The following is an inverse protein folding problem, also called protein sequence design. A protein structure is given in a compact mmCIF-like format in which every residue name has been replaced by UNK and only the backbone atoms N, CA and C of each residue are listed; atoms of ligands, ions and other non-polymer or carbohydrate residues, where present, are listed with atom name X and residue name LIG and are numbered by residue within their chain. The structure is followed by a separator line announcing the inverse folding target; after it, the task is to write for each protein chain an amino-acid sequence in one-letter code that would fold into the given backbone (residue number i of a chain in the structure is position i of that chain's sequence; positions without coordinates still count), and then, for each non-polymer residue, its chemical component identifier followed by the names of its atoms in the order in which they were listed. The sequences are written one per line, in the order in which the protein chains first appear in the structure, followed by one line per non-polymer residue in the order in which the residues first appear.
data_IF_420220638763
#
_entry.id   IF_420220638763
#
_cell.length_a   1.000
_cell.length_b   1.000
_cell.length_c   1.000
_cell.angle_alpha   90.00
_cell.angle_beta   90.00
_cell.angle_gamma   90.00
#
_symmetry.space_group_name_H-M   'P 1'
#
loop_
_entity.id
_entity.type
_entity.pdbx_description
1 polymer ?
#
# COMPACT_ATOMS: atom_id res chain seq x y z
N UNK A 1 7.91 -44.50 34.25
CA UNK A 1 8.17 -43.20 33.75
C UNK A 1 7.93 -42.90 32.90
N UNK A 2 7.11 -41.66 32.39
CA UNK A 2 7.54 -41.56 30.84
C UNK A 2 7.75 -39.93 30.70
N UNK A 3 9.00 -39.70 30.03
CA UNK A 3 9.37 -38.60 29.75
C UNK A 3 8.71 -38.14 28.39
N UNK A 4 7.94 -36.89 28.71
CA UNK A 4 6.83 -36.33 27.85
C UNK A 4 7.99 -35.67 26.93
N UNK A 5 8.84 -35.72 25.28
CA UNK A 5 9.28 -35.20 24.94
C UNK A 5 8.54 -33.80 23.92
N UNK A 6 9.14 -32.83 24.25
CA UNK A 6 8.88 -31.54 24.10
C UNK A 6 8.90 -31.41 22.54
N UNK A 7 7.70 -31.43 21.84
CA UNK A 7 7.71 -31.08 20.54
C UNK A 7 9.22 -30.26 19.72
N UNK A 8 9.58 -30.75 18.66
CA UNK A 8 10.51 -29.75 18.01
C UNK A 8 10.27 -28.29 17.70
N UNK A 9 9.01 -27.76 17.90
CA UNK A 9 8.11 -26.86 17.57
C UNK A 9 8.47 -25.62 18.91
N UNK A 10 8.34 -26.33 20.62
CA UNK A 10 8.52 -25.93 20.84
C UNK A 10 9.92 -25.39 21.89
N UNK A 11 10.79 -26.30 21.13
CA UNK A 11 12.75 -26.05 20.92
C UNK A 11 12.81 -25.19 20.20
N UNK A 12 12.23 -24.71 18.88
CA UNK A 12 13.20 -23.49 18.09
C UNK A 12 12.34 -21.86 19.02
N UNK A 13 10.95 -21.81 19.38
CA UNK A 13 10.81 -20.99 20.26
C UNK A 13 12.24 -20.34 20.88
N UNK A 14 13.07 -21.01 21.52
CA UNK A 14 14.11 -20.29 22.72
C UNK A 14 15.26 -20.97 21.76
N UNK A 15 15.32 -20.30 20.64
CA UNK A 15 16.59 -19.81 19.72
C UNK A 15 16.78 -18.16 20.02
N UNK A 16 16.94 -17.65 20.62
CA UNK A 16 17.48 -16.53 20.81
C UNK A 16 17.69 -15.92 19.45
N UNK A 17 16.71 -14.76 18.89
CA UNK A 17 16.96 -14.71 17.12
C UNK A 17 17.89 -13.60 17.12
N UNK A 18 18.85 -13.56 16.11
CA UNK A 18 19.90 -12.68 16.00
C UNK A 18 19.86 -11.66 16.22
N UNK A 19 20.11 -10.27 16.60
CA UNK A 19 19.94 -8.91 16.91
C UNK A 19 18.92 -7.84 15.87
N UNK A 20 17.82 -8.27 16.01
CA UNK A 20 17.05 -7.61 15.02
C UNK A 20 17.09 -6.10 15.17
N UNK A 21 17.65 -5.07 14.61
CA UNK A 21 17.55 -3.83 14.09
C UNK A 21 16.11 -3.51 14.12
N UNK A 22 15.59 -3.13 15.29
CA UNK A 22 14.36 -2.07 14.98
C UNK A 22 14.65 -1.31 14.20
N UNK A 23 13.42 -1.17 12.78
CA UNK A 23 13.38 -0.09 12.07
C UNK A 23 11.78 0.66 12.95
N UNK A 24 12.25 1.32 13.36
CA UNK A 24 10.97 2.48 13.35
C UNK A 24 10.75 3.22 12.30
N UNK A 25 9.60 2.76 11.78
CA UNK A 25 9.38 4.12 10.27
C UNK A 25 9.17 4.68 10.72
N UNK A 26 10.46 5.53 10.11
CA UNK A 26 10.99 6.64 10.08
C UNK A 26 10.51 7.93 9.10
N UNK A 27 9.66 8.71 9.58
CA UNK A 27 9.75 10.02 8.40
C UNK A 27 8.34 9.87 7.07
N UNK A 28 7.27 10.39 7.18
CA UNK A 28 7.32 11.61 6.95
C UNK A 28 5.56 11.78 6.68
N UNK A 29 5.70 13.09 7.14
CA UNK A 29 4.11 13.85 7.42
C UNK A 29 2.99 13.09 5.69
N UNK A 30 2.61 12.25 6.25
CA UNK A 30 1.06 11.36 5.60
C UNK A 30 0.00 12.77 5.60
N UNK A 31 -0.54 13.00 4.43
CA UNK A 31 -1.63 13.58 3.94
C UNK A 31 -2.59 14.02 5.41
N UNK A 32 -3.10 15.22 5.58
CA UNK A 32 -4.20 15.28 7.11
C UNK A 32 -5.93 14.94 6.60
N UNK A 33 -5.37 13.47 6.85
CA UNK A 33 -6.68 12.91 6.76
C UNK A 33 -7.14 11.76 7.41
N UNK A 34 -8.46 11.14 7.76
CA UNK A 34 -8.54 9.64 8.38
C UNK A 34 -7.41 8.71 7.99
N UNK A 35 -6.48 7.87 8.51
CA UNK A 35 -5.53 7.32 8.31
C UNK A 35 -7.02 5.64 7.89
N UNK A 36 -6.13 5.17 7.27
CA UNK A 36 -6.93 3.70 6.97
C UNK A 36 -6.88 2.81 8.24
N UNK A 37 -7.74 1.86 8.87
CA UNK A 37 -7.00 1.20 9.63
C UNK A 37 -6.11 -0.19 8.51
N UNK A 38 -5.68 -0.51 9.43
CA UNK A 38 -4.19 -1.36 9.56
C UNK A 38 -5.56 -3.02 9.19
N UNK A 39 -4.79 -3.19 7.71
CA UNK A 39 -5.64 -4.85 7.48
C UNK A 39 -4.50 -5.47 6.99
N UNK A 40 -4.43 -6.57 7.60
CA UNK A 40 -3.50 -7.36 7.36
C UNK A 40 -4.56 -8.82 7.42
N UNK A 41 -4.93 -9.77 6.14
CA UNK A 41 -5.30 -10.97 5.47
C UNK A 41 -5.12 -11.82 6.62
N UNK A 42 -5.74 -12.78 6.51
CA UNK A 42 -5.85 -14.13 7.79
C UNK A 42 -4.47 -15.20 7.78
N UNK A 43 -4.30 -15.09 6.37
CA UNK A 43 -3.31 -15.81 5.63
C UNK A 43 -1.76 -15.22 5.90
N UNK A 44 -2.06 -13.99 6.08
CA UNK A 44 -0.57 -12.87 6.07
C UNK A 44 -0.17 -12.75 7.64
N UNK A 45 -1.02 -12.91 8.45
CA UNK A 45 -0.89 -12.56 10.13
C UNK A 45 0.68 -13.21 10.25
N UNK A 46 0.84 -14.09 9.89
CA UNK A 46 2.33 -15.01 10.55
C UNK A 46 3.57 -14.44 9.86
N UNK A 47 3.51 -13.05 9.13
CA UNK A 47 4.31 -12.36 8.37
C UNK A 47 4.84 -11.31 9.19
N UNK A 48 3.65 -10.66 10.14
CA UNK A 48 3.79 -9.60 11.06
C UNK A 48 3.72 -9.56 12.58
N UNK A 49 4.17 -9.04 13.00
CA UNK A 49 4.72 -8.67 14.67
C UNK A 49 3.18 -7.96 14.93
N UNK A 50 2.53 -8.36 16.45
CA UNK A 50 1.57 -7.84 16.78
C UNK A 50 0.93 -6.29 16.93
N UNK A 51 2.56 -6.06 16.94
CA UNK A 51 2.60 -4.53 17.17
C UNK A 51 2.24 -4.03 15.04
N UNK A 52 2.58 -4.56 14.43
CA UNK A 52 2.19 -4.94 12.67
C UNK A 52 3.73 -4.33 12.22
N UNK A 53 4.45 -4.28 12.79
CA UNK A 53 5.70 -4.48 12.10
C UNK A 53 6.18 -5.68 11.05
N UNK A 54 6.33 -5.63 9.76
CA UNK A 54 6.45 -7.06 8.87
C UNK A 54 7.67 -7.47 9.96
N UNK A 55 7.70 -9.28 10.06
CA UNK A 55 8.64 -10.05 10.06
C UNK A 55 9.51 -10.08 8.98
N UNK A 56 10.88 -10.01 8.89
CA UNK A 56 11.76 -10.04 7.59
C UNK A 56 12.73 -9.56 8.02
N UNK A 57 13.91 -10.15 7.06
CA UNK A 57 15.59 -9.91 7.31
C UNK A 57 15.60 -8.33 7.19
N UNK A 58 17.09 -7.95 7.92
CA UNK A 58 17.61 -6.21 7.21
C UNK A 58 17.30 -5.91 6.00
N UNK A 59 18.24 -7.17 5.15
CA UNK A 59 17.99 -7.04 3.68
C UNK A 59 16.83 -6.39 2.87
N UNK A 60 15.76 -7.02 3.53
CA UNK A 60 14.43 -6.85 3.03
C UNK A 60 14.07 -5.86 3.22
N UNK A 61 14.60 -4.93 4.39
CA UNK A 61 14.13 -3.71 5.16
C UNK A 61 14.37 -2.55 4.25
N UNK A 62 16.11 -3.33 3.86
CA UNK A 62 17.00 -1.62 3.07
C UNK A 62 16.62 -1.90 1.34
N UNK A 63 16.08 -3.41 1.53
CA UNK A 63 15.17 -3.12 -0.19
C UNK A 63 13.87 -2.23 0.00
N UNK A 64 13.26 -2.23 0.81
CA UNK A 64 11.80 -1.59 0.58
C UNK A 64 12.27 -0.20 0.99
N UNK A 65 13.33 0.35 2.04
CA UNK A 65 13.40 1.88 2.00
C UNK A 65 14.47 2.37 0.45
N UNK A 66 15.22 1.72 0.36
CA UNK A 66 16.00 1.80 -1.07
C UNK A 66 14.89 2.35 -2.52
N UNK A 67 13.59 1.27 -2.43
CA UNK A 67 13.08 1.61 -4.01
C UNK A 67 11.41 2.43 -2.70
N UNK A 68 11.81 3.21 -1.86
CA UNK A 68 10.83 3.95 -1.30
C UNK A 68 9.25 3.23 -0.88
N UNK A 69 9.26 1.73 -1.10
CA UNK A 69 8.33 0.95 -0.93
C UNK A 69 7.85 0.80 0.50
N UNK A 70 6.74 0.14 0.90
CA UNK A 70 6.27 0.68 1.67
C UNK A 70 5.17 -0.60 2.20
N UNK A 71 5.45 -1.68 2.81
CA UNK A 71 4.74 -2.58 2.95
C UNK A 71 3.19 -3.04 4.17
N UNK A 72 2.76 -1.60 4.66
CA UNK A 72 1.90 -1.00 5.54
C UNK A 72 0.48 -0.17 5.09
N UNK A 73 -0.46 -0.76 5.14
CA UNK A 73 -1.54 -0.31 3.77
C UNK A 73 -2.06 0.89 5.45
N UNK A 74 -2.17 0.88 6.60
CA UNK A 74 -2.36 2.30 6.86
C UNK A 74 -1.49 2.90 6.83
N UNK A 75 -0.55 3.38 5.84
CA UNK A 75 -0.02 4.69 6.21
C UNK A 75 -0.73 5.54 5.02
N UNK A 76 -1.45 4.40 4.08
CA UNK A 76 -2.74 5.55 3.09
C UNK A 76 -3.82 6.29 3.56
N UNK A 77 -4.26 7.14 3.50
CA UNK A 77 -5.41 8.17 3.66
C UNK A 77 -6.36 7.87 3.23
N UNK A 78 -7.46 8.09 3.81
CA UNK A 78 -8.89 8.54 2.89
C UNK A 78 -8.95 9.67 2.64
N UNK A 79 -8.68 10.06 1.01
CA UNK A 79 -8.39 11.78 0.77
C UNK A 79 -9.78 12.34 0.57
N UNK A 80 -9.24 13.81 0.85
CA UNK A 80 -10.49 14.69 0.89
C UNK A 80 -10.92 14.57 -0.63
N UNK A 81 -12.27 13.90 -0.61
CA UNK A 81 -12.99 14.12 -1.99
C UNK A 81 -13.94 15.42 -2.33
N UNK A 82 -14.42 15.57 -3.11
CA UNK A 82 -15.31 16.41 -3.37
C UNK A 82 -17.16 15.85 -3.72
N UNK A 83 -18.07 16.37 -3.66
CA UNK A 83 -19.56 15.82 -3.61
C UNK A 83 -19.86 14.71 -4.70
N UNK A 84 -19.22 15.15 -5.67
CA UNK A 84 -19.79 14.28 -6.67
C UNK A 84 -18.77 13.15 -6.75
N UNK A 85 -17.65 12.93 -6.55
CA UNK A 85 -16.72 12.11 -6.36
C UNK A 85 -16.87 11.29 -5.26
N UNK A 86 -17.16 11.34 -3.58
CA UNK A 86 -18.11 11.18 -2.89
C UNK A 86 -19.38 10.09 -3.77
N UNK A 87 -20.31 10.91 -4.03
CA UNK A 87 -21.51 10.45 -4.79
C UNK A 87 -21.58 8.88 -5.50
N UNK A 88 -20.20 9.66 -5.92
CA UNK A 88 -20.08 7.98 -7.35
C UNK A 88 -19.31 6.78 -6.66
N UNK A 89 -18.70 7.31 -5.48
CA UNK A 89 -17.62 6.40 -4.74
C UNK A 89 -18.53 5.63 -3.83
N UNK A 90 -19.70 6.24 -2.83
CA UNK A 90 -20.67 5.56 -2.42
C UNK A 90 -21.68 4.68 -3.20
N UNK A 91 -22.03 5.39 -4.72
CA UNK A 91 -23.22 4.24 -5.66
C UNK A 91 -22.18 3.13 -5.88
N UNK A 92 -20.67 2.96 -5.92
CA UNK A 92 -19.98 1.94 -6.13
C UNK A 92 -19.88 0.82 -4.72
N UNK A 93 -20.20 1.18 -4.13
CA UNK A 93 -19.90 0.61 -2.60
C UNK A 93 -18.28 0.88 -2.60
N UNK A 94 -17.85 1.52 -3.01
CA UNK A 94 -16.26 1.61 -2.63
C UNK A 94 -15.91 2.06 -1.34
N UNK A 95 -14.07 2.00 -1.24
CA UNK A 95 -13.59 2.82 0.23
C UNK A 95 -12.03 3.35 -0.75
N UNK A 96 -11.32 4.47 -1.02
CA UNK A 96 -10.86 4.84 -1.60
C UNK A 96 -9.43 5.26 -0.40
N UNK A 97 -8.61 5.06 -0.68
CA UNK A 97 -7.62 5.66 -0.03
C UNK A 97 -6.02 5.38 -0.72
N UNK A 98 -5.28 6.96 -0.61
CA UNK A 98 -3.91 6.94 -1.29
C UNK A 98 -2.88 7.23 -0.64
N UNK A 99 -2.26 6.78 -0.80
CA UNK A 99 -0.92 6.67 -0.37
C UNK A 99 0.36 7.60 -1.18
N UNK A 100 1.02 8.02 -0.88
CA UNK A 100 2.00 9.22 -1.90
C UNK A 100 3.32 8.09 -2.22
N UNK A 101 3.68 7.53 -1.59
CA UNK A 101 4.83 6.03 -2.09
C UNK A 101 3.62 4.84 -2.29
N UNK A 102 4.69 3.99 -3.21
CA UNK A 102 4.25 2.81 -3.42
C UNK A 102 4.05 1.57 -2.12
N UNK A 103 2.79 0.78 -2.23
CA UNK A 103 2.54 0.09 -0.97
C UNK A 103 2.52 -1.32 -2.12
N UNK A 104 3.53 -2.37 -1.13
CA UNK A 104 2.32 -3.51 -1.67
C UNK A 104 1.72 -4.27 -1.17
N UNK A 105 0.93 -4.94 -1.97
CA UNK A 105 -0.38 -5.68 -1.72
C UNK A 105 0.03 -6.57 -0.29
N UNK A 106 -0.77 -6.84 0.60
CA UNK A 106 -0.49 -7.66 1.72
C UNK A 106 0.02 -9.00 1.25
N UNK A 107 -1.18 -9.89 0.24
CA UNK A 107 -0.53 -11.13 -0.21
C UNK A 107 0.55 -11.04 -0.77
N UNK A 108 1.04 -10.13 -0.86
CA UNK A 108 2.75 -10.53 -1.19
C UNK A 108 3.68 -10.47 -0.43
N UNK A 109 3.87 -9.72 0.63
CA UNK A 109 4.66 -10.07 1.68
C UNK A 109 5.42 -11.10 1.93
N UNK A 110 4.59 -12.71 1.54
CA UNK A 110 5.27 -14.06 1.63
C UNK A 110 6.87 -13.77 0.76
N UNK A 111 6.97 -12.84 0.25
CA UNK A 111 8.22 -13.33 -0.56
C UNK A 111 9.52 -12.27 0.06
N UNK A 112 8.85 -11.80 1.14
CA UNK A 112 9.68 -10.95 1.93
C UNK A 112 9.93 -12.01 3.11
N UNK A 113 9.65 -13.14 3.18
CA UNK A 113 9.99 -13.97 4.59
C UNK A 113 11.49 -14.25 4.92
N UNK A 114 11.64 -13.99 6.34
CA UNK A 114 12.77 -14.13 6.58
C UNK A 114 13.56 -15.67 6.01
N UNK A 115 12.37 -16.68 5.94
CA UNK A 115 12.94 -17.61 5.67
C UNK A 115 13.27 -18.08 4.94
N UNK A 116 13.27 -17.02 3.57
CA UNK A 116 13.64 -16.84 1.82
C UNK A 116 12.15 -17.72 1.57
N UNK A 117 11.91 -17.54 0.44
CA UNK A 117 10.86 -17.93 -0.74
C UNK A 117 11.42 -17.80 -2.33
N UNK A 118 11.09 -19.19 -2.54
CA UNK A 118 12.01 -19.54 -4.18
C UNK A 118 11.62 -18.40 -5.03
N UNK A 119 10.64 -17.59 -5.47
CA UNK A 119 10.57 -16.44 -5.95
C UNK A 119 10.71 -15.12 -5.67
N UNK A 120 11.43 -15.02 -4.04
CA UNK A 120 11.37 -13.94 -3.61
C UNK A 120 12.71 -12.78 -4.27
N UNK A 121 13.97 -13.36 -4.67
CA UNK A 121 14.43 -12.32 -5.45
C UNK A 121 14.00 -11.80 -7.09
N UNK A 122 13.27 -12.67 -7.89
CA UNK A 122 12.47 -12.57 -8.92
C UNK A 122 11.56 -11.38 -8.60
N UNK A 123 10.38 -11.70 -7.42
CA UNK A 123 9.42 -10.44 -7.00
C UNK A 123 10.51 -9.11 -6.73
N UNK A 124 11.17 -9.22 -5.78
CA UNK A 124 12.10 -7.89 -5.36
C UNK A 124 12.66 -7.59 -6.95
N UNK A 125 13.34 -7.87 -7.85
CA UNK A 125 13.53 -7.52 -8.95
C UNK A 125 12.46 -6.92 -10.00
N UNK A 126 11.30 -7.54 -9.88
CA UNK A 126 10.41 -6.58 -10.20
C UNK A 126 9.34 -5.61 -10.25
N UNK A 127 9.82 -5.50 -8.47
CA UNK A 127 9.43 -4.20 -7.68
C UNK A 127 10.32 -3.24 -7.91
N UNK A 128 11.59 -3.69 -8.17
CA UNK A 128 12.43 -2.11 -8.14
C UNK A 128 12.18 -1.97 -9.06
N UNK A 129 12.23 -2.63 -9.98
CA UNK A 129 11.79 -2.35 -11.65
C UNK A 129 10.36 -1.41 -12.09
N UNK A 130 9.42 -1.64 -11.07
CA UNK A 130 8.01 -1.11 -11.22
C UNK A 130 8.11 -0.03 -10.08
N UNK A 131 9.31 0.50 -9.42
CA UNK A 131 9.03 1.52 -8.49
C UNK A 131 9.74 2.82 -9.18
N UNK A 132 10.31 2.83 -10.58
CA UNK A 132 11.24 3.61 -11.45
C UNK A 132 9.77 3.43 -12.60
N UNK A 133 9.23 2.50 -13.15
CA UNK A 133 8.92 3.01 -13.88
C UNK A 133 7.48 3.26 -14.12
N UNK A 134 7.00 2.49 -13.14
CA UNK A 134 5.34 2.74 -12.79
C UNK A 134 4.65 4.16 -11.74
N UNK A 135 4.89 5.41 -11.86
CA UNK A 135 4.89 6.09 -10.74
C UNK A 135 3.32 5.55 -10.44
N UNK A 136 2.37 5.23 -10.65
CA UNK A 136 0.61 4.64 -9.97
C UNK A 136 1.10 3.25 -9.65
N UNK A 137 0.31 3.05 -8.09
CA UNK A 137 0.18 1.29 -8.46
C UNK A 137 -1.27 1.70 -8.07
N UNK A 138 -1.54 0.64 -8.60
CA UNK A 138 -3.20 0.23 -8.49
C UNK A 138 -3.79 -1.07 -7.47
N UNK A 139 -4.08 -0.90 -6.30
CA UNK A 139 -4.24 -2.30 -5.49
C UNK A 139 -5.87 -2.22 -5.52
N UNK A 140 -6.75 -3.07 -6.00
CA UNK A 140 -7.83 -2.93 -5.90
C UNK A 140 -8.29 -4.71 -5.53
N UNK A 141 -9.51 -4.22 -4.23
CA UNK A 141 -9.69 -5.96 -3.65
C UNK A 141 -11.34 -5.13 -3.18
N UNK A 142 -11.73 -6.51 -2.91
CA UNK A 142 -13.42 -6.63 -3.07
C UNK A 142 -13.34 -7.65 -1.81
N UNK A 143 -14.56 -7.09 -1.27
CA UNK A 143 -15.19 -7.80 0.21
C UNK A 143 -15.34 -9.40 -0.35
N UNK A 144 -15.60 -10.53 0.57
CA UNK A 144 -15.56 -11.36 0.46
C UNK A 144 -17.49 -11.65 0.60
N UNK A 145 -17.92 -12.71 -0.32
CA UNK A 145 -19.66 -13.14 -0.47
C UNK A 145 -19.22 -13.66 -1.38
N UNK A 146 -19.39 -12.84 -2.39
CA UNK A 146 -19.86 -13.08 -4.05
C UNK A 146 -18.68 -14.05 -4.57
N UNK A 147 -19.27 -14.96 -5.61
CA UNK A 147 -18.33 -16.37 -6.21
C UNK A 147 -17.01 -15.22 -6.91
N UNK A 148 -15.63 -16.00 -6.85
CA UNK A 148 -14.70 -15.23 -7.87
C UNK A 148 -14.44 -15.00 -8.73
N UNK A 149 -15.77 -15.36 -10.24
CA UNK A 149 -16.12 -14.62 -10.77
C UNK A 149 -16.46 -13.25 -11.08
N UNK A 150 -17.29 -12.97 -9.89
CA UNK A 150 -18.03 -11.87 -10.04
C UNK A 150 -16.87 -10.77 -9.35
N UNK A 151 -16.39 -11.48 -8.26
CA UNK A 151 -15.14 -10.23 -7.95
C UNK A 151 -14.12 -10.17 -8.53
N UNK A 152 -13.61 -10.88 -9.47
CA UNK A 152 -12.70 -10.36 -10.83
C UNK A 152 -13.44 -9.47 -11.61
N UNK A 153 -14.72 -9.80 -12.36
CA UNK A 153 -14.96 -8.76 -13.06
C UNK A 153 -15.65 -7.12 -12.30
N UNK A 154 -15.73 -7.09 -11.67
CA UNK A 154 -15.98 -5.71 -10.64
C UNK A 154 -14.62 -5.27 -10.50
N UNK A 155 -13.55 -6.05 -10.33
CA UNK A 155 -12.02 -5.18 -9.75
C UNK A 155 -11.74 -5.04 -11.20
N UNK A 156 -12.18 -5.70 -12.34
CA UNK A 156 -11.71 -6.04 -13.91
C UNK A 156 -12.25 -4.01 -14.36
N UNK A 157 -13.69 -4.38 -13.99
CA UNK A 157 -14.24 -3.21 -14.83
C UNK A 157 -13.67 -2.09 -14.32
N UNK A 158 -13.94 -1.47 -13.08
CA UNK A 158 -13.51 -0.96 -11.86
C UNK A 158 -11.49 -0.10 -12.38
N UNK A 159 -10.93 -1.29 -12.80
CA UNK A 159 -9.66 -0.92 -13.08
C UNK A 159 -9.45 -0.47 -15.05
N UNK A 160 -10.44 -1.21 -15.52
CA UNK A 160 -10.52 -0.69 -16.78
C UNK A 160 -11.27 1.07 -17.16
N UNK A 161 -11.70 1.11 -16.25
CA UNK A 161 -12.53 2.57 -16.44
C UNK A 161 -11.72 3.52 -15.88
N UNK A 162 -10.63 3.20 -15.11
CA UNK A 162 -9.83 3.92 -14.03
C UNK A 162 -8.39 4.75 -15.26
N UNK A 163 -8.27 3.54 -16.71
CA UNK A 163 -7.41 3.38 -16.89
C UNK A 163 -7.74 4.21 -18.50
N UNK A 164 -8.98 3.90 -18.97
CA UNK A 164 -9.66 4.52 -19.79
C UNK A 164 -9.44 6.19 -19.78
N UNK A 165 -9.90 6.52 -18.56
CA UNK A 165 -9.71 8.04 -17.81
C UNK A 165 -8.35 8.49 -17.89
N UNK A 166 -7.79 7.69 -17.58
CA UNK A 166 -6.40 8.31 -17.69
C UNK A 166 -5.54 8.60 -18.79
N UNK A 167 -6.04 7.32 -19.90
CA UNK A 167 -5.59 7.63 -20.95
C UNK A 167 -6.35 8.59 -21.50
N UNK A 168 -7.70 8.98 -21.59
CA UNK A 168 -8.26 10.48 -22.08
C UNK A 168 -7.74 11.44 -20.97
N UNK A 169 -6.95 11.88 -20.22
CA UNK A 169 -6.33 12.80 -19.12
C UNK A 169 -5.08 12.95 -19.81
N UNK A 170 -4.62 12.04 -20.52
CA UNK A 170 -3.14 12.27 -21.03
C UNK A 170 -2.36 11.49 -20.65
N UNK A 171 -2.44 10.52 -19.25
CA UNK A 171 -1.54 9.78 -18.88
C UNK A 171 -1.62 8.11 -19.20
N UNK A 172 -0.59 7.39 -18.99
CA UNK A 172 -0.79 6.24 -19.71
C UNK A 172 -1.34 5.42 -18.31
N UNK A 173 -1.56 4.11 -18.24
CA UNK A 173 -1.93 3.20 -17.02
C UNK A 173 -1.50 3.70 -16.02
N UNK A 174 -0.23 3.67 -15.90
CA UNK A 174 0.78 3.68 -14.83
C UNK A 174 0.61 4.89 -14.10
N UNK A 175 -0.14 6.36 -14.89
CA UNK A 175 0.09 7.44 -14.45
C UNK A 175 1.33 8.45 -14.83
N UNK A 176 2.01 8.24 -15.83
CA UNK A 176 3.43 8.23 -16.58
C UNK A 176 2.32 10.10 -17.84
N UNK A 177 2.06 10.65 -17.77
CA UNK A 177 1.54 12.06 -18.94
C UNK A 177 3.17 12.61 -19.14
N UNK A 178 2.68 13.32 -20.40
CA UNK A 178 3.72 14.44 -20.95
C UNK A 178 4.08 16.11 -20.22
N UNK A 179 5.07 15.44 -19.68
CA UNK A 179 5.64 16.57 -18.64
C UNK A 179 5.02 16.63 -16.87
N UNK A 180 3.94 15.32 -16.68
CA UNK A 180 3.10 15.11 -15.86
C UNK A 180 3.16 13.73 -15.33
N UNK A 181 2.98 13.55 -13.94
CA UNK A 181 3.12 12.61 -13.16
C UNK A 181 2.15 12.21 -12.08
N UNK A 182 1.29 11.21 -12.21
CA UNK A 182 0.52 10.66 -10.66
C UNK A 182 1.54 9.46 -10.43
N UNK A 183 2.23 9.96 -9.03
CA UNK A 183 2.93 9.56 -8.27
C UNK A 183 2.30 8.81 -7.33
N UNK A 184 2.43 7.53 -6.42
CA UNK A 184 2.03 6.58 -5.57
C UNK A 184 1.32 5.26 -5.28
N UNK A 185 0.28 5.08 -4.08
CA UNK A 185 -0.30 4.02 -4.64
C UNK A 185 -2.14 4.29 -4.18
N UNK A 186 -2.80 4.28 -5.41
CA UNK A 186 -4.49 3.97 -5.34
C UNK A 186 -4.67 2.19 -4.86
N UNK A 187 -5.68 2.83 -3.66
CA UNK A 187 -6.20 1.52 -3.30
C UNK A 187 -7.60 1.73 -3.67
N UNK A 188 -8.35 0.80 -4.17
CA UNK A 188 -9.48 0.58 -3.99
C UNK A 188 -10.29 -0.75 -3.46
N UNK A 189 -11.02 -0.67 -2.63
CA UNK A 189 -11.97 -1.61 -1.62
C UNK A 189 -13.24 -1.44 -2.15
N UNK A 190 -13.74 -2.51 -2.65
CA UNK A 190 -15.21 -2.89 -3.16
C UNK A 190 -15.71 -3.46 -2.50
N UNK A 191 -17.13 -2.78 -1.23
CA UNK A 191 -17.63 -3.51 -0.65
C UNK A 191 -18.80 -4.41 -0.35
N UNK A 192 -19.03 -4.31 -1.82
CA UNK A 192 -20.44 -5.11 -2.97
C UNK A 192 -19.69 -5.32 -3.99
N UNK A 193 -19.47 -6.16 -4.23
CA UNK A 193 -19.21 -6.73 -5.80
C UNK A 193 -20.55 -6.88 -6.91
N UNK A 194 -21.02 -6.96 -6.45
CA UNK A 194 -22.24 -7.49 -7.08
C UNK A 194 -23.22 -5.73 -7.64
N UNK A 195 -23.30 -4.84 -6.93
CA UNK A 195 -23.51 -3.87 -7.37
C UNK A 195 -22.41 -2.72 -7.72
N UNK A 196 -21.35 -2.83 -7.63
CA UNK A 196 -20.24 -2.54 -8.45
C UNK A 196 -20.23 -3.31 -10.29
N UNK A 197 -20.36 -4.47 -9.62
CA UNK A 197 -20.31 -4.81 -11.81
C UNK A 197 -22.05 -3.88 -12.12
N UNK A 198 -23.32 -4.25 -12.15
CA UNK A 198 -24.33 -3.36 -12.03
C UNK A 198 -24.30 -1.64 -12.69
N UNK A 199 -23.20 -1.01 -12.04
CA UNK A 199 -23.31 0.35 -12.57
C UNK A 199 -22.18 0.42 -13.62
N UNK A 200 -22.44 1.27 -14.48
CA UNK A 200 -21.74 2.06 -15.99
C UNK A 200 -20.50 2.01 -14.77
N UNK A 201 -19.56 1.41 -15.29
CA UNK A 201 -17.85 1.62 -14.89
C UNK A 201 -16.94 2.81 -15.17
N UNK A 202 -17.41 3.37 -16.47
CA UNK A 202 -17.12 4.49 -17.05
C UNK A 202 -17.72 6.00 -16.19
N UNK A 203 -18.37 5.85 -15.71
CA UNK A 203 -18.64 6.79 -14.22
C UNK A 203 -17.95 6.88 -13.29
N UNK A 204 -17.07 6.31 -13.40
CA UNK A 204 -16.21 6.29 -12.05
C UNK A 204 -14.70 6.94 -12.35
N UNK A 205 -14.24 6.51 -13.71
CA UNK A 205 -12.84 6.99 -13.90
C UNK A 205 -12.90 8.76 -14.03
N UNK A 206 -13.32 9.31 -14.36
CA UNK A 206 -12.84 10.84 -14.19
C UNK A 206 -12.59 11.69 -13.64
N UNK A 207 -13.86 11.32 -12.00
CA UNK A 207 -13.71 12.14 -10.91
C UNK A 207 -12.38 11.44 -9.96
N UNK A 208 -11.66 9.69 -10.06
CA UNK A 208 -10.92 9.38 -9.40
C UNK A 208 -9.57 10.04 -10.31
N UNK A 209 -9.39 10.33 -11.56
CA UNK A 209 -8.13 11.22 -11.78
C UNK A 209 -8.34 12.15 -11.63
N UNK A 210 -9.09 13.03 -12.18
CA UNK A 210 -9.43 14.73 -11.42
C UNK A 210 -8.39 14.43 -9.65
N UNK A 211 -8.97 13.35 -8.87
CA UNK A 211 -8.64 13.76 -7.54
C UNK A 211 -7.76 12.93 -7.22
N UNK A 212 -6.91 12.28 -8.16
CA UNK A 212 -5.16 11.72 -8.16
C UNK A 212 -4.35 12.72 -8.47
N UNK A 213 -4.66 13.74 -9.30
CA UNK A 213 -4.17 14.62 -9.61
C UNK A 213 -4.06 16.06 -8.89
N UNK A 214 -4.97 16.53 -8.43
CA UNK A 214 -5.09 17.15 -6.76
C UNK A 214 -4.13 16.57 -5.65
N UNK A 215 -4.67 15.00 -5.34
CA UNK A 215 -3.56 15.04 -4.64
C UNK A 215 -2.17 14.75 -4.85
N UNK A 216 -1.73 14.61 -6.03
CA UNK A 216 -0.49 14.49 -6.65
C UNK A 216 0.44 15.82 -6.31
N UNK A 217 -0.38 16.98 -6.81
CA UNK A 217 0.34 18.17 -6.53
C UNK A 217 0.15 18.79 -5.33
N UNK A 218 0.15 18.15 -3.98
CA UNK A 218 -0.52 18.56 -2.98
C UNK A 218 1.04 18.05 -2.46
N UNK A 219 1.37 16.73 -2.97
CA UNK A 219 2.41 16.41 -2.69
C UNK A 219 3.87 16.72 -3.11
N UNK A 220 3.74 17.74 -4.10
CA UNK A 220 4.73 17.87 -4.81
C UNK A 220 4.98 19.08 -3.93
N UNK A 221 4.23 19.81 -3.53
CA UNK A 221 4.17 21.41 -2.23
C UNK A 221 5.03 21.53 -1.15
N UNK A 222 4.45 19.48 -0.69
CA UNK A 222 5.09 19.61 0.68
C UNK A 222 6.59 19.26 0.96
N UNK A 223 7.20 18.93 0.11
CA UNK A 223 8.76 18.32 -0.48
C UNK A 223 9.56 19.22 -0.51
N UNK A 224 9.33 20.17 -0.74
CA UNK A 224 10.71 21.51 -0.90
C UNK A 224 10.53 21.90 0.48
N UNK A 225 10.12 22.25 1.72
CA UNK A 225 9.94 22.79 2.74
C UNK A 225 11.62 22.18 4.07
N UNK A 226 12.69 22.43 4.08
CA UNK A 226 13.49 22.14 4.54
C UNK A 226 13.35 22.28 5.77
N UNK A 227 12.62 21.14 6.83
CA UNK A 227 12.49 21.64 7.92
C UNK A 227 13.82 22.40 8.90
N UNK A 228 13.90 23.88 9.20
CA UNK A 228 14.77 24.05 10.12
C UNK A 228 15.24 23.18 11.01
N UNK A 229 16.73 22.41 11.44
CA UNK A 229 16.88 21.35 11.90
C UNK A 229 17.09 22.46 13.40
N UNK A 230 16.08 21.81 14.45
CA UNK A 230 16.18 22.83 15.97
C UNK A 230 17.56 22.26 16.33
N UNK A 231 18.69 23.02 16.37
CA UNK A 231 19.72 22.61 17.35
C UNK A 231 19.13 22.71 18.85
N UNK A 232 19.05 21.30 19.59
CA UNK A 232 18.72 21.80 20.87
C UNK A 232 20.45 21.81 21.05
N UNK A 233 20.89 23.07 21.56
CA UNK A 233 22.06 22.61 22.26
C UNK A 233 21.97 22.89 23.56
N UNK A 234 21.74 22.08 24.65
CA UNK A 234 21.92 22.22 25.59
C UNK A 234 23.32 22.37 26.30
N UNK A 235 23.72 23.31 27.19
CA UNK A 235 25.03 22.82 27.86
C UNK A 235 25.43 21.84 28.89
N UNK A 236 26.38 21.29 28.87
CA UNK A 236 26.60 20.50 29.83
C UNK A 236 27.10 21.09 31.01
N UNK A 237 26.63 21.33 32.24
CA UNK A 237 26.61 21.68 33.39
C UNK A 237 27.75 20.76 33.90
N UNK A 238 29.03 21.08 34.50
CA UNK A 238 29.97 20.61 35.14
C UNK A 238 29.37 20.09 36.70
#
# INVERSE_FOLDING_TARGET
MAAASASLRQKLFNLRPPALRSVFSTGSGCLTGKRVARYIPEECKSYYFPDGRLWTTPENTDFLSRYGIEHDISRATVPAMDPETRQIVKKFRATLSFCPRHIIDPLYVKYLDPRGHPLGASQKAKWARWSKERPLWLICSVNGGPKRVVRLRAMRRVRHALYTALEESGYDKYGNGKGRCIRGTLRIHLNNALEAVSIPSHELGPPLVKLLEKLTSQTTTRGTAPKPSRRTSRPRAW
#
